data_IF_080518373544
#
_entry.id   IF_080518373544
#
_cell.length_a   1.000
_cell.length_b   1.000
_cell.length_c   1.000
_cell.angle_alpha   90.00
_cell.angle_beta   90.00
_cell.angle_gamma   90.00
#
_symmetry.space_group_name_H-M   'P 1'
#
loop_
_entity.id
_entity.type
_entity.pdbx_description
1 polymer ?
#
# COMPACT_ATOMS: atom_id res chain seq x y z
N UNK A 1 -2.53 1.32 -14.20
CA UNK A 1 -2.45 1.32 -15.62
C UNK A 1 -3.47 2.30 -16.09
N UNK A 2 -4.64 3.08 -15.75
CA UNK A 2 -5.37 4.19 -16.69
C UNK A 2 -4.38 5.19 -16.42
N UNK A 3 -3.90 5.27 -15.54
CA UNK A 3 -3.36 6.65 -15.56
C UNK A 3 -1.74 6.82 -15.70
N UNK A 4 -1.03 5.36 -16.03
CA UNK A 4 -0.09 5.59 -16.74
C UNK A 4 -0.01 5.59 -18.10
N UNK A 5 -1.38 5.10 -18.75
CA UNK A 5 -1.68 5.40 -20.16
C UNK A 5 -2.00 6.87 -20.79
N UNK A 6 -3.31 7.46 -19.56
CA UNK A 6 -3.72 8.55 -19.46
C UNK A 6 -2.37 9.68 -19.60
N UNK A 7 -1.30 9.49 -18.59
CA UNK A 7 -0.13 10.03 -18.91
C UNK A 7 1.42 9.69 -20.11
N UNK A 8 0.73 9.11 -20.57
CA UNK A 8 1.93 8.69 -22.28
C UNK A 8 3.33 7.72 -21.03
N UNK A 9 2.66 7.78 -20.35
CA UNK A 9 4.01 6.60 -19.19
C UNK A 9 4.26 5.18 -19.74
N UNK A 10 5.55 4.89 -19.99
CA UNK A 10 5.58 3.45 -20.31
C UNK A 10 5.88 2.85 -18.93
N UNK A 11 5.20 2.11 -18.87
CA UNK A 11 5.40 0.94 -17.66
C UNK A 11 6.38 -0.54 -17.81
N UNK A 12 6.97 -0.50 -17.05
CA UNK A 12 7.95 -1.80 -16.89
C UNK A 12 7.15 -2.80 -15.74
N UNK A 13 6.84 -4.23 -16.13
CA UNK A 13 6.32 -5.27 -15.46
C UNK A 13 6.99 -5.85 -14.69
N UNK A 14 6.87 -5.37 -13.07
CA UNK A 14 7.71 -6.56 -12.09
C UNK A 14 6.91 -7.74 -11.52
N UNK A 15 7.16 -8.99 -11.44
CA UNK A 15 6.42 -9.93 -11.54
C UNK A 15 6.43 -10.15 -9.61
N UNK A 16 5.39 -10.27 -9.69
CA UNK A 16 4.73 -10.40 -8.14
C UNK A 16 4.66 -11.78 -7.55
N UNK A 17 5.18 -12.95 -6.92
CA UNK A 17 5.25 -14.10 -6.07
C UNK A 17 4.06 -14.36 -4.73
N UNK A 18 3.19 -14.83 -4.81
CA UNK A 18 2.05 -14.57 -3.87
C UNK A 18 2.71 -15.12 -2.09
N UNK A 19 3.89 -15.98 -2.45
CA UNK A 19 4.90 -16.13 -1.10
C UNK A 19 5.88 -15.54 -1.00
N UNK A 20 6.48 -15.05 -1.68
CA UNK A 20 7.93 -13.98 -1.79
C UNK A 20 7.38 -12.70 -2.04
N UNK A 21 6.73 -12.10 -2.63
CA UNK A 21 6.31 -11.04 -2.58
C UNK A 21 7.01 -10.30 -4.65
N UNK A 22 7.16 -9.20 -4.57
CA UNK A 22 8.01 -8.74 -5.72
C UNK A 22 9.54 -9.35 -5.51
N UNK A 23 10.13 -9.32 -6.82
CA UNK A 23 11.29 -9.85 -7.42
C UNK A 23 12.46 -8.94 -7.26
N UNK A 24 13.21 -8.81 -6.38
CA UNK A 24 14.04 -7.88 -5.87
C UNK A 24 15.19 -7.57 -6.88
N UNK A 25 15.52 -8.76 -7.78
CA UNK A 25 16.25 -9.40 -8.81
C UNK A 25 15.73 -8.62 -10.02
N UNK A 26 14.84 -7.98 -10.48
CA UNK A 26 13.80 -7.49 -11.17
C UNK A 26 13.64 -6.16 -10.98
N UNK A 27 13.33 -5.67 -10.22
CA UNK A 27 13.50 -4.35 -9.40
C UNK A 27 15.33 -4.03 -9.62
N UNK A 28 16.17 -4.28 -8.91
CA UNK A 28 16.98 -4.29 -9.48
C UNK A 28 17.86 -3.95 -11.32
N UNK A 29 17.47 -5.07 -11.79
CA UNK A 29 17.43 -5.26 -12.81
C UNK A 29 16.44 -3.91 -13.65
N UNK A 30 15.49 -4.07 -13.68
CA UNK A 30 14.88 -2.63 -14.19
C UNK A 30 15.57 -1.25 -13.33
N UNK A 31 15.98 -1.20 -12.78
CA UNK A 31 16.51 0.26 -12.39
C UNK A 31 18.36 0.37 -12.88
N UNK A 32 18.64 -0.58 -13.51
CA UNK A 32 20.39 -0.75 -14.34
C UNK A 32 19.63 -0.55 -15.49
N UNK A 33 19.11 -1.78 -16.25
CA UNK A 33 18.73 -1.53 -17.59
C UNK A 33 18.27 -0.57 -18.40
N UNK A 34 17.21 0.27 -17.79
CA UNK A 34 16.54 1.27 -17.86
C UNK A 34 15.86 3.10 -17.79
N UNK A 35 15.98 4.02 -17.71
CA UNK A 35 15.63 4.98 -17.29
C UNK A 35 14.27 5.11 -16.16
N UNK A 36 14.32 4.13 -14.88
CA UNK A 36 13.53 4.30 -14.42
C UNK A 36 13.11 5.65 -13.54
N UNK A 37 12.13 6.30 -13.46
CA UNK A 37 11.79 7.30 -12.48
C UNK A 37 11.20 7.53 -11.65
N UNK A 38 10.59 6.26 -11.43
CA UNK A 38 9.66 5.91 -10.39
C UNK A 38 9.27 4.38 -10.32
N UNK A 39 9.30 3.90 -9.32
CA UNK A 39 8.59 2.52 -9.07
C UNK A 39 7.20 3.37 -7.81
N UNK A 40 6.09 2.32 -8.64
CA UNK A 40 5.21 2.03 -7.66
C UNK A 40 4.73 0.20 -7.16
N UNK A 41 4.63 0.39 -5.88
CA UNK A 41 4.54 -0.39 -5.15
C UNK A 41 3.09 -0.88 -3.78
N UNK A 42 2.56 -2.00 -3.72
CA UNK A 42 2.37 -2.02 -2.73
C UNK A 42 2.83 -3.54 -1.56
N UNK A 43 3.87 -2.54 -0.92
CA UNK A 43 4.37 -3.75 0.17
C UNK A 43 3.50 -4.53 1.39
N UNK A 44 2.45 -4.20 1.45
CA UNK A 44 1.78 -4.78 2.47
C UNK A 44 0.23 -5.23 2.43
N UNK A 45 0.10 -6.32 2.43
CA UNK A 45 -1.41 -6.89 1.38
C UNK A 45 -1.50 -6.43 0.24
N UNK A 46 -0.44 -6.99 -0.49
CA UNK A 46 -0.51 -6.80 -1.86
C UNK A 46 -2.21 -7.29 -2.34
N UNK A 47 -2.31 -6.29 -3.16
CA UNK A 47 -3.70 -7.02 -4.34
C UNK A 47 -3.12 -6.74 -5.07
N UNK A 48 -3.58 -8.51 -6.16
CA UNK A 48 -4.41 -9.37 -5.65
C UNK A 48 -4.04 -10.73 -4.67
N UNK A 49 -2.49 -10.69 -4.73
CA UNK A 49 -1.79 -11.74 -4.03
C UNK A 49 -2.41 -12.12 -2.22
N UNK A 50 -2.44 -10.79 -1.62
CA UNK A 50 -2.33 -10.93 0.05
C UNK A 50 -0.78 -10.63 0.38
N UNK A 51 0.32 -10.95 -0.28
CA UNK A 51 1.03 -11.02 -0.03
C UNK A 51 2.11 -9.83 0.77
N UNK A 52 3.11 -9.70 1.57
CA UNK A 52 3.48 -8.53 2.55
C UNK A 52 4.97 -8.20 2.67
N UNK A 53 5.89 -7.77 2.40
CA UNK A 53 7.13 -7.99 2.42
C UNK A 53 7.57 -7.45 3.73
N UNK A 54 9.21 -8.25 3.80
CA UNK A 54 9.24 -8.09 5.05
C UNK A 54 10.03 -7.31 5.64
N UNK A 55 10.90 -6.88 6.56
CA UNK A 55 11.84 -5.67 6.65
C UNK A 55 12.79 -5.44 5.78
N UNK A 56 13.52 -6.30 5.95
CA UNK A 56 14.58 -6.35 5.12
C UNK A 56 14.45 -6.49 3.33
N UNK A 57 13.63 -6.93 2.86
CA UNK A 57 13.26 -6.60 1.30
C UNK A 57 12.85 -4.94 1.20
N UNK A 58 12.00 -4.80 2.03
CA UNK A 58 11.83 -3.36 2.30
C UNK A 58 12.97 -2.47 2.22
N UNK A 59 14.05 -2.80 3.31
CA UNK A 59 15.39 -1.78 3.26
C UNK A 59 15.53 -1.84 1.80
N UNK A 60 15.79 -3.49 1.40
CA UNK A 60 16.69 -3.38 0.14
C UNK A 60 16.51 -2.62 -0.91
N UNK A 61 14.58 -2.42 -1.35
CA UNK A 61 14.07 -1.87 -2.12
C UNK A 61 14.97 -0.16 -2.39
N UNK A 62 14.75 0.41 -0.72
CA UNK A 62 15.03 2.05 -0.44
C UNK A 62 16.28 1.96 -1.10
N UNK A 63 16.93 0.81 -0.34
CA UNK A 63 19.10 1.22 -0.91
C UNK A 63 18.99 1.01 -2.27
N UNK A 64 18.06 0.58 -3.47
CA UNK A 64 18.34 -0.04 -4.55
C UNK A 64 17.56 1.77 -4.89
N UNK A 65 16.61 2.04 -5.01
CA UNK A 65 15.83 3.14 -5.47
C UNK A 65 16.92 4.51 -4.88
N UNK A 66 17.79 4.60 -3.71
CA UNK A 66 18.83 5.54 -3.28
C UNK A 66 20.25 5.45 -4.34
N UNK A 67 20.12 4.09 -5.06
CA UNK A 67 21.23 4.10 -5.44
C UNK A 67 21.11 4.12 -7.19
N UNK A 68 20.24 4.37 -7.58
CA UNK A 68 19.54 4.30 -8.81
C UNK A 68 18.65 5.67 -9.30
N UNK A 69 18.88 6.74 -8.16
CA UNK A 69 18.28 7.61 -8.06
C UNK A 69 17.06 7.51 -8.79
N UNK A 70 16.03 6.35 -8.14
CA UNK A 70 14.59 6.00 -8.15
C UNK A 70 13.56 6.50 -7.24
N UNK A 71 12.50 7.40 -7.38
CA UNK A 71 11.58 7.83 -6.25
C UNK A 71 10.58 6.24 -6.11
N UNK A 72 9.93 6.18 -5.08
CA UNK A 72 9.16 4.77 -4.64
C UNK A 72 7.68 5.40 -4.50
N UNK A 73 6.86 4.94 -5.16
CA UNK A 73 5.08 5.56 -4.92
C UNK A 73 4.74 4.04 -4.14
N UNK A 74 4.41 4.27 -2.51
CA UNK A 74 4.48 3.00 -1.67
C UNK A 74 2.97 3.54 -1.46
N UNK A 75 1.92 2.16 -2.18
CA UNK A 75 0.55 2.25 -2.00
C UNK A 75 -0.02 1.57 -0.75
N UNK A 76 0.16 1.96 0.46
CA UNK A 76 -0.25 1.08 1.83
C UNK A 76 -1.47 1.52 2.35
N UNK A 77 -2.15 1.15 1.88
CA UNK A 77 -3.75 1.59 1.80
C UNK A 77 -5.15 0.53 2.61
N UNK A 78 -3.60 -0.67 2.55
CA UNK A 78 -3.97 -1.92 3.43
C UNK A 78 -3.38 -1.73 4.95
N UNK A 79 -2.46 -1.13 5.51
CA UNK A 79 -1.28 -1.50 6.09
C UNK A 79 -2.73 -1.20 7.59
N UNK A 80 -3.41 -0.91 7.68
CA UNK A 80 -3.95 -0.85 8.87
C UNK A 80 -4.45 -2.11 9.32
N UNK A 81 -4.53 -3.08 8.11
CA UNK A 81 -5.65 -4.17 8.33
C UNK A 81 -4.46 -5.83 8.73
N UNK A 82 -3.60 -5.71 9.15
CA UNK A 82 -3.28 -6.32 9.75
C UNK A 82 -3.14 -7.59 10.99
N UNK A 83 -3.56 -8.74 10.85
CA UNK A 83 -4.28 -9.84 11.96
C UNK A 83 -2.99 -9.94 13.37
N UNK A 84 -1.26 -9.53 13.00
CA UNK A 84 -0.63 -10.19 14.14
C UNK A 84 -1.17 -9.19 15.07
N UNK A 85 -0.13 -9.01 15.74
CA UNK A 85 -0.50 -7.95 17.11
C UNK A 85 0.43 -6.60 16.67
N UNK A 86 1.47 -6.99 15.49
CA UNK A 86 2.02 -5.61 15.28
C UNK A 86 1.89 -5.12 13.87
N UNK A 87 1.88 -3.82 13.34
CA UNK A 87 1.65 -3.39 12.28
C UNK A 87 3.08 -3.01 11.54
N UNK A 88 2.90 -3.69 10.15
CA UNK A 88 4.11 -4.08 9.25
C UNK A 88 4.43 -2.73 8.87
N UNK A 89 6.00 -2.60 8.79
CA UNK A 89 6.49 -1.30 8.40
C UNK A 89 6.26 -0.77 7.04
N UNK A 90 6.29 0.34 6.55
CA UNK A 90 6.30 0.75 5.02
C UNK A 90 8.03 0.94 4.68
N UNK A 91 7.96 1.29 3.33
CA UNK A 91 9.15 1.57 2.76
C UNK A 91 9.76 2.96 3.78
N UNK A 92 8.81 3.75 3.78
CA UNK A 92 9.58 4.91 4.16
C UNK A 92 10.03 5.03 5.68
N UNK A 93 9.65 4.29 6.10
CA UNK A 93 10.73 3.95 7.62
C UNK A 93 12.07 3.71 7.37
N UNK A 94 12.37 3.40 6.18
CA UNK A 94 13.81 2.99 6.18
C UNK A 94 14.53 4.50 4.87
N UNK A 95 13.50 5.37 4.70
CA UNK A 95 14.27 6.16 4.13
C UNK A 95 14.56 7.01 4.11
N UNK A 96 15.87 7.65 3.78
CA UNK A 96 16.55 8.65 4.10
C UNK A 96 17.05 9.74 3.43
N UNK A 97 16.48 9.23 2.48
CA UNK A 97 16.61 10.51 1.12
C UNK A 97 14.92 11.19 0.78
N UNK A 98 14.78 11.36 1.45
CA UNK A 98 12.83 11.74 1.36
C UNK A 98 12.20 11.42 -0.38
N UNK A 99 12.59 9.79 -0.74
CA UNK A 99 12.60 9.00 -2.08
C UNK A 99 11.48 8.48 -2.03
N UNK A 100 10.59 8.40 -0.87
CA UNK A 100 9.56 7.48 -1.07
C UNK A 100 8.29 8.44 -0.59
N UNK A 101 6.82 8.41 -1.32
CA UNK A 101 5.55 8.74 -1.67
C UNK A 101 4.90 7.74 -0.73
N UNK A 102 4.84 7.74 0.18
CA UNK A 102 4.08 7.01 1.49
C UNK A 102 2.22 7.67 0.94
N UNK A 103 1.47 6.62 0.30
CA UNK A 103 0.01 7.16 -0.09
C UNK A 103 -0.74 5.81 1.17
N UNK A 104 -1.50 6.87 1.76
CA UNK A 104 -2.68 6.39 2.49
C UNK A 104 -4.30 6.53 2.40
N UNK A 105 -5.04 5.75 2.83
CA UNK A 105 -6.19 6.17 2.46
C UNK A 105 -7.12 5.55 4.16
N UNK A 106 -8.41 6.30 4.22
CA UNK A 106 -9.16 5.41 5.09
C UNK A 106 -10.12 4.77 4.04
N UNK A 107 -10.32 4.49 2.99
CA UNK A 107 -10.80 3.86 2.45
C UNK A 107 -11.24 2.18 2.60
N UNK A 108 -10.21 1.35 3.39
CA UNK A 108 -10.31 -0.10 3.74
C UNK A 108 -10.29 -0.16 5.08
N UNK A 109 -9.93 0.88 5.86
CA UNK A 109 -10.03 0.90 7.16
C UNK A 109 -11.41 1.78 7.99
N UNK A 110 -12.25 2.54 7.25
CA UNK A 110 -13.34 3.35 7.47
C UNK A 110 -14.35 2.90 6.38
N UNK A 111 -14.14 4.16 5.51
CA UNK A 111 -15.46 4.12 4.61
C UNK A 111 -14.89 4.76 3.52
N UNK A 112 -14.78 3.94 1.97
CA UNK A 112 -15.02 4.27 1.02
C UNK A 112 -15.49 5.85 0.11
N UNK A 113 -16.79 5.66 0.49
CA UNK A 113 -17.34 7.08 0.43
C UNK A 113 -17.35 8.15 1.19
N UNK A 114 -16.02 8.58 2.09
CA UNK A 114 -15.53 9.23 2.41
C UNK A 114 -14.55 10.06 1.52
N UNK A 115 -14.21 9.20 0.34
CA UNK A 115 -13.17 9.21 -0.71
C UNK A 115 -11.92 10.65 0.00
N UNK A 116 -11.19 10.02 1.13
CA UNK A 116 -10.37 10.63 1.74
C UNK A 116 -8.98 9.74 1.73
N UNK A 117 -7.86 10.44 1.41
CA UNK A 117 -6.56 9.88 1.80
C UNK A 117 -5.02 10.50 1.63
N UNK A 118 -4.30 9.98 1.72
CA UNK A 118 -3.21 11.30 1.63
C UNK A 118 -1.57 11.24 1.13
N UNK A 119 -0.73 11.34 0.83
CA UNK A 119 0.53 11.02 0.38
C UNK A 119 1.70 11.96 1.29
N UNK A 120 2.82 11.34 2.20
CA UNK A 120 3.58 11.83 2.54
C UNK A 120 4.91 11.67 2.46
N UNK A 121 5.26 12.81 2.21
CA UNK A 121 6.90 13.45 1.17
C UNK A 121 7.20 14.61 1.35
N UNK A 122 8.39 15.02 2.01
CA UNK A 122 8.55 16.69 2.07
C UNK A 122 8.25 17.23 0.36
N UNK A 123 9.44 16.52 -0.09
CA UNK A 123 10.24 17.33 -1.36
C UNK A 123 9.36 17.63 -2.24
N UNK A 124 7.91 16.78 -2.43
CA UNK A 124 7.00 17.12 -3.69
C UNK A 124 6.05 17.73 -2.74
N UNK A 125 5.56 18.25 -1.64
CA UNK A 125 4.47 18.41 -0.54
C UNK A 125 4.03 19.62 -1.65
N UNK A 126 4.28 20.84 -1.73
CA UNK A 126 3.84 21.99 -2.63
C UNK A 126 3.26 21.71 -3.77
N UNK A 127 4.32 21.03 -4.43
CA UNK A 127 3.29 19.99 -5.88
C UNK A 127 2.64 19.65 -5.82
N UNK A 128 2.26 18.42 -4.74
CA UNK A 128 1.43 18.04 -5.22
C UNK A 128 0.08 18.92 -4.57
N UNK A 129 0.16 19.58 -3.71
CA UNK A 129 -1.08 20.76 -3.42
C UNK A 129 -1.34 21.49 -4.15
N UNK A 130 -0.31 22.02 -5.36
CA UNK A 130 -0.61 22.91 -6.35
C UNK A 130 -1.37 22.14 -7.54
N UNK A 131 -1.19 21.06 -7.73
CA UNK A 131 -1.61 19.88 -8.67
C UNK A 131 -3.27 19.41 -8.29
N UNK A 132 -3.99 19.24 -6.58
CA UNK A 132 -4.69 19.43 -5.96
C UNK A 132 -5.81 20.40 -6.59
N UNK A 133 -5.35 21.24 -5.91
CA UNK A 133 -5.81 22.69 -6.74
C UNK A 133 -6.46 22.98 -7.82
N UNK A 134 -5.21 22.88 -8.74
CA UNK A 134 -6.21 22.96 -10.14
C UNK A 134 -6.88 21.54 -10.70
N UNK A 135 -6.59 20.44 -9.97
CA UNK A 135 -7.29 19.17 -10.01
C UNK A 135 -9.03 19.47 -9.29
N UNK A 136 -9.30 19.10 -7.88
CA UNK A 136 -9.74 19.15 -7.20
C UNK A 136 -10.04 20.19 -6.19
N UNK A 137 -9.39 21.15 -6.51
CA UNK A 137 -9.52 22.26 -5.46
C UNK A 137 -8.96 21.52 -3.86
N UNK A 138 -9.76 20.78 -3.27
CA UNK A 138 -9.13 20.43 -1.94
C UNK A 138 -10.27 19.08 -1.57
N UNK A 139 -10.15 17.86 -0.69
CA UNK A 139 -10.93 17.17 -0.22
C UNK A 139 -12.16 17.73 0.51
N UNK A 140 -13.35 16.79 0.47
CA UNK A 140 -14.63 17.53 1.48
C UNK A 140 -14.07 17.62 2.58
N UNK A 141 -14.50 19.47 2.87
CA UNK A 141 -14.06 19.97 4.38
C UNK A 141 -15.03 19.25 5.69
N UNK A 142 -15.98 19.00 5.02
CA UNK A 142 -17.03 18.44 6.38
C UNK A 142 -16.40 17.08 6.50
N UNK A 143 -16.10 15.84 5.60
CA UNK A 143 -15.96 15.01 6.05
C UNK A 143 -14.36 14.84 6.56
N UNK A 144 -13.21 15.87 6.12
CA UNK A 144 -11.83 15.88 6.73
C UNK A 144 -12.14 16.53 8.27
N UNK A 145 -13.08 17.44 8.54
CA UNK A 145 -13.62 17.99 9.75
C UNK A 145 -14.06 16.39 10.97
N UNK A 146 -15.49 15.95 10.37
CA UNK A 146 -15.80 14.39 11.00
C UNK A 146 -14.64 13.43 10.94
N UNK A 147 -14.20 13.27 9.97
CA UNK A 147 -12.74 12.86 10.38
C UNK A 147 -11.74 13.36 11.67
N UNK A 148 -11.28 14.43 11.61
CA UNK A 148 -10.22 14.92 12.17
C UNK A 148 -11.12 14.84 13.85
N UNK A 149 -11.93 15.34 13.97
CA UNK A 149 -13.09 14.95 15.24
C UNK A 149 -12.68 13.65 15.90
N UNK A 150 -13.31 12.27 15.00
CA UNK A 150 -13.43 11.24 14.97
C UNK A 150 -12.00 10.64 15.62
N UNK A 151 -11.30 11.00 14.90
CA UNK A 151 -9.45 10.56 15.48
C UNK A 151 -9.04 10.97 16.82
N UNK A 152 -9.35 12.06 16.98
CA UNK A 152 -8.90 12.79 17.93
C UNK A 152 -9.89 12.36 19.33
N UNK A 153 -10.95 12.49 19.52
CA UNK A 153 -12.59 12.58 20.43
C UNK A 153 -12.81 10.94 20.40
N UNK A 154 -12.79 10.33 19.32
CA UNK A 154 -13.13 8.57 19.33
C UNK A 154 -12.25 7.69 19.24
N UNK A 155 -12.34 6.65 19.77
CA UNK A 155 -11.44 5.71 19.60
C UNK A 155 -10.98 4.45 18.27
N UNK A 156 -10.70 5.42 17.36
CA UNK A 156 -10.25 4.72 16.02
C UNK A 156 -9.55 3.73 16.37
N UNK A 157 -8.69 3.35 17.68
CA UNK A 157 -7.80 2.10 17.40
C UNK A 157 -9.25 0.90 18.12
N UNK A 158 -9.90 1.12 19.06
CA UNK A 158 -11.19 0.39 19.24
C UNK A 158 -11.97 -0.11 17.84
N UNK A 159 -12.29 0.73 16.96
CA UNK A 159 -12.55 0.33 15.73
C UNK A 159 -11.74 -0.70 14.95
N UNK A 160 -10.82 -0.87 14.89
CA UNK A 160 -9.47 -1.30 14.17
C UNK A 160 -9.45 -2.30 14.66
N UNK A 161 -9.59 -2.43 16.04
CA UNK A 161 -9.47 -3.81 16.58
C UNK A 161 -10.42 -4.94 16.18
N UNK A 162 -11.83 -4.00 16.37
CA UNK A 162 -13.09 -5.35 15.74
C UNK A 162 -13.15 -5.62 14.46
N UNK A 163 -12.39 -4.39 13.66
CA UNK A 163 -12.23 -4.68 11.95
C UNK A 163 -11.23 -5.79 11.97
N UNK A 164 -10.03 -6.20 12.68
CA UNK A 164 -9.04 -6.59 12.12
C UNK A 164 -9.92 -8.57 12.42
N UNK A 165 -10.39 -8.12 13.32
CA UNK A 165 -10.93 -9.24 14.13
C UNK A 165 -12.06 -9.82 13.48
N UNK A 166 -12.68 -9.08 12.22
CA UNK A 166 -13.69 -9.73 11.80
C UNK A 166 -13.44 -10.18 10.60
N UNK A 167 -12.45 -9.55 9.67
CA UNK A 167 -11.72 -9.79 8.46
C UNK A 167 -10.62 -11.12 8.76
N UNK A 168 -10.39 -11.43 10.19
CA UNK A 168 -9.70 -12.14 10.20
C UNK A 168 -10.36 -13.66 10.13
N UNK A 169 -11.43 -13.80 11.03
CA UNK A 169 -12.43 -14.48 11.01
C UNK A 169 -13.18 -14.45 9.76
N UNK A 170 -13.23 -13.76 8.99
CA UNK A 170 -14.33 -13.96 7.34
C UNK A 170 -12.52 -14.73 6.52
N UNK A 171 -12.07 -14.25 6.63
CA UNK A 171 -10.80 -15.16 5.87
C UNK A 171 -11.07 -16.95 6.84
N UNK A 172 -10.51 -17.03 7.79
CA UNK A 172 -10.98 -18.73 8.07
C UNK A 172 -11.48 -19.02 7.66
N UNK A 173 -13.16 -18.61 7.90
CA UNK A 173 -14.27 -19.17 7.44
C UNK A 173 -14.58 -19.52 5.84
N UNK A 174 -13.80 -18.71 4.97
CA UNK A 174 -14.03 -18.75 3.39
C UNK A 174 -12.51 -19.87 3.57
N UNK A 175 -11.91 -20.28 4.39
CA UNK A 175 -10.72 -20.93 3.91
C UNK A 175 -11.11 -22.30 4.23
N UNK A 176 -11.62 -22.39 5.10
CA UNK A 176 -12.70 -23.92 5.99
C UNK A 176 -13.47 -24.30 4.30
N UNK A 177 -14.40 -23.53 4.35
CA UNK A 177 -14.97 -23.48 2.56
C UNK A 177 -14.51 -23.86 1.15
N UNK A 178 -13.02 -23.10 1.43
CA UNK A 178 -12.01 -23.84 0.25
C UNK A 178 -11.70 -25.05 0.35
N UNK A 179 -11.30 -25.50 1.91
CA UNK A 179 -10.34 -26.70 1.89
C UNK A 179 -12.38 -27.93 1.81
N UNK A 180 -13.27 -27.74 2.28
CA UNK A 180 -14.21 -28.26 2.17
C UNK A 180 -14.57 -29.16 0.58
N UNK A 181 -14.75 -27.53 0.07
CA UNK A 181 -15.54 -27.82 -1.32
C UNK A 181 -14.78 -28.18 -2.65
N UNK A 182 -13.25 -27.77 -2.59
CA UNK A 182 -12.32 -27.23 -3.62
C UNK A 182 -11.48 -28.35 -4.03
N UNK A 183 -11.44 -28.98 -5.33
CA UNK A 183 -10.56 -30.30 -5.71
C UNK A 183 -9.03 -29.67 -4.84
N UNK A 184 -7.90 -31.13 -3.91
CA UNK A 184 -7.11 -31.04 -3.54
C UNK A 184 -5.80 -30.04 -4.53
N UNK A 185 -6.31 -30.03 -6.13
CA UNK A 185 -5.71 -29.45 -7.21
C UNK A 185 -5.32 -28.07 -7.04
N UNK A 186 -6.50 -27.36 -6.02
CA UNK A 186 -6.19 -25.89 -5.85
C UNK A 186 -5.53 -25.63 -4.86
N UNK A 187 -4.14 -24.57 -4.71
CA UNK A 187 -3.61 -24.22 -4.43
C UNK A 187 -3.76 -22.17 -3.69
N UNK A 188 -3.40 -22.29 -2.63
CA UNK A 188 -3.99 -20.53 -2.00
C UNK A 188 -2.94 -20.50 -0.71
N UNK A 189 -2.79 -19.47 -0.97
CA UNK A 189 -2.30 -18.36 0.27
C UNK A 189 -3.15 -18.35 1.28
N UNK A 190 -2.62 -17.90 2.28
CA UNK A 190 -3.23 -17.61 3.81
C UNK A 190 -2.37 -15.85 4.00
N UNK A 191 -3.11 -14.71 3.79
CA UNK A 191 -2.37 -13.93 3.87
C UNK A 191 -2.77 -13.31 5.63
N UNK A 192 -1.43 -12.21 5.84
CA UNK A 192 -1.36 -12.09 7.15
C UNK A 192 -2.53 -10.85 7.43
N UNK A 193 -2.84 -10.68 6.67
CA UNK A 193 -4.32 -9.16 6.71
C UNK A 193 -4.52 -8.66 5.24
N UNK A 194 -5.06 -7.84 5.12
CA UNK A 194 -5.59 -6.63 3.87
C UNK A 194 -6.94 -7.12 3.61
#
# INVERSE_FOLDING_TARGET
>A
LQAIERLGLKAIEISVDPRIGHSLQQIEAAFTDHDIRACWLMTNFHNPTGMSLNDEQKQRIVELADKHDVYLIEDDVYSELYFSNKKPSSLRTFDTQDRVLHCGSFSKSLCPGYRLGWVVNKRFNEHLQKLQLISTLSGSAPIQQGIAHYLQNDSYDNHLRKLRKNLEQRQSAFIELIDKYFPKSIHYTQPEGG
#
